data_IF_000404621594
#
_entry.id   IF_000404621594
#
_cell.length_a   1.000
_cell.length_b   1.000
_cell.length_c   1.000
_cell.angle_alpha   90.00
_cell.angle_beta   90.00
_cell.angle_gamma   90.00
#
_symmetry.space_group_name_H-M   'P 1'
#
loop_
_entity.id
_entity.type
_entity.pdbx_description
1 polymer ?
#
# COMPACT_ATOMS: atom_id res chain seq x y z
N UNK A 1 19.50 1.32 16.37
CA UNK A 1 19.97 0.58 17.63
C UNK A 1 21.14 0.23 16.47
N UNK A 2 22.50 0.06 16.26
CA UNK A 2 23.48 -0.47 15.44
C UNK A 2 24.61 -1.09 16.35
N UNK A 3 24.73 -2.30 16.00
CA UNK A 3 25.89 -3.32 16.77
C UNK A 3 27.06 -2.70 15.83
N UNK A 4 28.07 -2.31 16.68
CA UNK A 4 29.31 -2.30 15.69
C UNK A 4 30.10 -3.65 16.21
N UNK A 5 31.50 -3.62 14.69
CA UNK A 5 32.42 -4.89 15.18
C UNK A 5 32.96 -4.42 16.89
N UNK A 6 33.31 -2.93 17.09
CA UNK A 6 33.72 -2.92 18.28
C UNK A 6 32.65 -3.40 19.72
N UNK A 7 31.32 -2.76 19.13
CA UNK A 7 30.21 -2.95 20.53
C UNK A 7 29.18 -4.18 19.51
N UNK A 8 29.32 -5.52 19.63
CA UNK A 8 28.54 -6.70 19.49
C UNK A 8 27.25 -6.20 20.24
N UNK A 9 26.25 -6.49 19.28
CA UNK A 9 24.82 -6.70 20.35
C UNK A 9 24.79 -8.01 20.21
N UNK A 10 24.08 -9.12 21.16
CA UNK A 10 23.73 -10.21 20.82
C UNK A 10 22.01 -10.42 20.87
N UNK A 11 21.63 -10.55 19.59
CA UNK A 11 19.85 -10.52 20.10
C UNK A 11 19.37 -12.27 19.82
N UNK A 12 19.03 -12.30 21.14
CA UNK A 12 18.63 -13.64 21.83
C UNK A 12 17.04 -14.05 20.72
N UNK A 13 17.28 -14.36 19.46
CA UNK A 13 16.09 -14.64 18.69
C UNK A 13 15.10 -15.87 19.90
N UNK A 14 15.47 -16.58 20.38
CA UNK A 14 14.82 -17.56 20.84
C UNK A 14 13.70 -16.93 22.50
N UNK A 15 14.52 -16.09 22.88
CA UNK A 15 14.40 -14.57 23.79
C UNK A 15 12.54 -13.49 23.24
N UNK A 16 13.14 -13.71 22.27
CA UNK A 16 12.42 -12.45 21.32
C UNK A 16 11.03 -13.19 20.42
N UNK A 17 11.34 -14.28 20.40
CA UNK A 17 10.15 -15.43 19.46
C UNK A 17 9.36 -15.79 21.07
N UNK A 18 9.71 -15.84 22.24
CA UNK A 18 9.12 -15.91 23.39
C UNK A 18 7.66 -15.03 23.89
N UNK A 19 8.61 -13.80 23.61
CA UNK A 19 7.80 -12.70 24.12
C UNK A 19 6.69 -12.37 22.73
N UNK A 20 6.88 -12.58 22.12
CA UNK A 20 5.91 -12.23 20.80
C UNK A 20 4.49 -13.07 21.05
N UNK A 21 3.62 -12.38 20.34
CA UNK A 21 2.44 -13.15 20.65
C UNK A 21 2.16 -14.38 19.24
N UNK A 22 1.50 -15.49 19.66
CA UNK A 22 1.75 -16.67 18.97
C UNK A 22 0.82 -15.75 17.23
N UNK A 23 -0.14 -14.60 16.96
CA UNK A 23 -0.53 -14.44 16.03
C UNK A 23 0.41 -13.61 15.03
N UNK A 24 1.60 -12.73 16.06
CA UNK A 24 2.78 -11.82 15.21
C UNK A 24 3.83 -13.24 14.84
N UNK A 25 4.37 -13.88 15.92
CA UNK A 25 5.42 -15.32 14.98
C UNK A 25 4.82 -15.29 13.56
N UNK A 26 3.34 -15.98 13.92
CA UNK A 26 2.71 -16.25 12.28
C UNK A 26 3.32 -15.29 11.44
N UNK A 27 3.01 -14.48 11.50
CA UNK A 27 3.10 -13.05 10.72
C UNK A 27 3.93 -12.39 10.32
N UNK A 28 5.27 -12.58 11.05
CA UNK A 28 6.36 -11.29 10.83
C UNK A 28 6.87 -11.60 9.67
N UNK A 29 6.94 -12.57 9.04
CA UNK A 29 7.80 -12.90 7.68
C UNK A 29 6.72 -11.99 6.39
N UNK A 30 5.28 -12.24 6.72
CA UNK A 30 4.07 -11.21 6.08
C UNK A 30 4.83 -9.74 6.24
N UNK A 31 4.21 -9.18 8.03
CA UNK A 31 4.84 -8.15 8.07
C UNK A 31 5.99 -7.66 6.92
N UNK A 32 7.01 -8.19 7.41
CA UNK A 32 8.21 -7.94 6.64
C UNK A 32 8.34 -7.77 5.00
N UNK A 33 7.39 -8.82 4.43
CA UNK A 33 7.48 -8.41 2.84
C UNK A 33 6.34 -7.33 2.58
N UNK A 34 5.54 -7.19 3.11
CA UNK A 34 4.03 -6.53 3.03
C UNK A 34 4.96 -5.20 3.27
N UNK A 35 5.90 -4.46 4.09
CA UNK A 35 6.17 -3.37 4.29
C UNK A 35 7.91 -3.13 3.50
N UNK A 36 7.96 -3.81 3.01
CA UNK A 36 9.01 -3.58 2.11
C UNK A 36 10.47 -4.85 2.91
N UNK A 37 11.05 -5.38 1.96
CA UNK A 37 12.46 -6.04 1.98
C UNK A 37 13.36 -5.59 0.84
N UNK A 38 14.63 -6.30 0.71
CA UNK A 38 15.04 -6.57 -0.10
C UNK A 38 14.43 -7.26 -1.51
N UNK A 39 13.62 -7.62 -1.72
CA UNK A 39 13.04 -8.21 -2.61
C UNK A 39 11.80 -7.68 -3.22
N UNK A 40 10.90 -6.91 -2.36
CA UNK A 40 9.36 -6.34 -2.15
C UNK A 40 9.69 -4.83 -2.02
N UNK A 41 8.84 -3.87 -3.11
CA UNK A 41 8.82 -2.75 -2.50
C UNK A 41 8.51 -2.04 -1.39
N UNK A 42 8.92 -0.72 -0.69
CA UNK A 42 8.92 -0.15 -0.21
C UNK A 42 7.56 0.66 -0.04
N UNK A 43 6.59 1.16 1.26
CA UNK A 43 5.94 1.78 1.21
C UNK A 43 6.22 3.04 1.37
N UNK A 44 6.27 4.46 0.32
CA UNK A 44 6.95 5.46 0.76
C UNK A 44 5.79 5.97 1.69
N UNK A 45 6.61 7.15 2.12
CA UNK A 45 6.24 7.72 3.49
C UNK A 45 5.89 6.96 4.56
N UNK A 46 5.90 5.80 4.91
CA UNK A 46 5.49 4.37 6.17
C UNK A 46 6.47 3.76 6.35
N UNK A 47 6.94 4.30 7.37
CA UNK A 47 8.11 3.58 8.13
C UNK A 47 7.80 2.08 8.57
N UNK A 48 9.01 1.52 8.77
CA UNK A 48 8.16 -0.08 9.67
C UNK A 48 8.27 -0.06 11.35
N UNK A 49 8.94 1.41 11.88
CA UNK A 49 8.51 1.49 13.23
C UNK A 49 6.54 1.59 13.10
N UNK A 50 6.42 3.00 12.43
CA UNK A 50 4.71 2.99 12.19
C UNK A 50 4.12 1.91 12.01
N UNK A 51 4.42 1.32 10.84
CA UNK A 51 3.85 -0.24 10.57
C UNK A 51 3.71 -1.50 11.54
N UNK A 52 4.79 -1.18 12.41
CA UNK A 52 4.79 -1.92 13.73
C UNK A 52 3.50 -1.89 14.68
N UNK A 53 3.04 -0.36 14.71
CA UNK A 53 2.42 -0.07 15.71
C UNK A 53 0.92 -0.62 15.29
N UNK A 54 0.47 -0.66 14.06
CA UNK A 54 -0.72 -0.78 13.53
C UNK A 54 -0.84 -2.84 13.60
N UNK A 55 0.64 -2.79 13.26
CA UNK A 55 0.55 -4.70 12.97
C UNK A 55 0.31 -5.03 14.56
N UNK A 56 0.69 -4.09 15.68
CA UNK A 56 0.69 -4.47 17.19
C UNK A 56 -0.40 -4.07 17.45
N UNK A 57 -1.74 -4.04 16.98
CA UNK A 57 -2.58 -3.55 17.89
C UNK A 57 -3.67 -4.47 17.10
N UNK A 58 -4.89 -4.43 17.99
CA UNK A 58 -5.84 -5.78 18.29
C UNK A 58 -6.28 -6.28 16.46
N UNK A 59 -6.66 -4.87 15.91
CA UNK A 59 -7.05 -4.82 14.57
C UNK A 59 -6.33 -5.79 13.52
N UNK A 60 -5.34 -5.58 13.69
CA UNK A 60 -4.48 -6.49 12.45
C UNK A 60 -4.52 -7.78 11.79
N UNK A 61 -5.30 -8.04 10.89
CA UNK A 61 -5.98 -8.99 10.14
C UNK A 61 -4.68 -9.55 9.08
N UNK A 62 -3.56 -9.19 9.43
CA UNK A 62 -2.64 -9.96 8.29
C UNK A 62 -2.07 -11.11 7.82
N UNK A 63 -3.07 -12.61 9.14
CA UNK A 63 -3.31 -13.60 8.81
C UNK A 63 -4.54 -14.32 8.11
N UNK A 64 -4.66 -15.12 7.52
CA UNK A 64 -3.29 -16.02 7.43
C UNK A 64 -3.25 -16.87 5.79
N UNK A 65 -2.33 -17.45 5.17
CA UNK A 65 -1.60 -17.95 3.92
C UNK A 65 -1.21 -16.69 2.75
N UNK A 66 -0.58 -15.83 2.94
CA UNK A 66 0.51 -15.07 2.60
C UNK A 66 1.69 -15.65 2.91
N UNK A 67 2.13 -16.62 1.22
CA UNK A 67 3.28 -17.56 1.49
C UNK A 67 3.06 -19.12 0.91
N UNK A 68 1.31 -19.34 1.38
CA UNK A 68 0.75 -20.51 1.32
C UNK A 68 0.21 -20.75 -0.28
N UNK A 69 0.17 -21.42 -0.95
CA UNK A 69 -0.48 -21.53 -2.35
C UNK A 69 -1.35 -21.94 -2.28
N UNK A 70 -2.75 -21.95 -2.56
CA UNK A 70 -2.69 -20.36 -3.61
C UNK A 70 -3.07 -19.52 -2.78
N UNK A 71 -2.50 -18.44 -3.34
CA UNK A 71 -2.84 -17.06 -2.95
C UNK A 71 -4.90 -16.86 -2.78
N UNK A 72 -4.87 -16.69 -1.84
CA UNK A 72 -6.87 -16.55 -1.71
C UNK A 72 -7.29 -15.30 -1.76
N UNK A 73 -8.46 -14.90 -2.49
CA UNK A 73 -8.98 -13.86 -2.38
C UNK A 73 -8.94 -13.38 -0.31
N UNK A 74 -9.26 -13.67 0.18
CA UNK A 74 -9.15 -13.39 1.51
C UNK A 74 -7.82 -13.08 1.85
N UNK A 75 -6.63 -13.75 1.93
CA UNK A 75 -5.33 -12.99 2.39
C UNK A 75 -5.34 -11.40 1.69
N UNK A 76 -5.50 -12.00 0.14
CA UNK A 76 -5.56 -10.58 -0.17
C UNK A 76 -6.19 -9.40 0.15
N UNK A 77 -7.53 -9.37 0.69
CA UNK A 77 -8.16 -8.53 1.18
C UNK A 77 -8.10 -8.41 2.56
N UNK A 78 -6.94 -9.10 3.53
CA UNK A 78 -6.82 -9.04 4.50
C UNK A 78 -5.64 -8.16 4.89
N UNK A 79 -4.18 -8.41 4.02
CA UNK A 79 -3.11 -7.65 3.04
C UNK A 79 -3.27 -6.59 2.91
N UNK A 80 -4.86 -6.12 1.96
CA UNK A 80 -5.14 -4.73 1.40
C UNK A 80 -5.94 -3.70 2.60
N UNK A 81 -6.45 -4.47 3.94
CA UNK A 81 -7.15 -3.85 4.66
C UNK A 81 -6.11 -3.73 5.57
N UNK A 82 -5.10 -3.99 6.47
CA UNK A 82 -3.82 -4.07 6.82
C UNK A 82 -3.15 -2.60 5.95
N UNK A 83 -2.98 -2.65 4.88
CA UNK A 83 -1.88 -1.59 4.23
C UNK A 83 -2.59 -0.49 4.23
N UNK A 84 -4.57 -0.45 4.24
CA UNK A 84 -5.25 0.80 4.42
C UNK A 84 -5.15 1.27 5.96
N UNK A 85 -4.39 0.50 6.62
CA UNK A 85 -5.09 0.81 8.43
C UNK A 85 -3.35 1.76 8.36
N UNK A 86 -1.71 1.28 7.33
CA UNK A 86 -1.26 1.82 7.50
C UNK A 86 -0.92 3.58 7.48
N UNK A 87 -1.95 4.62 6.22
CA UNK A 87 -2.42 5.55 6.00
C UNK A 87 -3.38 5.99 7.14
N UNK A 88 -3.22 7.20 6.83
CA UNK A 88 -3.53 7.86 7.95
C UNK A 88 -5.02 8.14 8.03
N UNK A 89 -6.29 7.69 7.43
CA UNK A 89 -7.22 7.18 6.88
C UNK A 89 -8.51 7.34 8.47
N UNK A 90 -9.77 7.60 8.03
CA UNK A 90 -10.74 7.43 8.85
C UNK A 90 -11.40 6.04 9.18
N UNK A 91 -11.38 5.77 10.24
CA UNK A 91 -11.25 3.82 10.39
C UNK A 91 -12.54 3.28 10.40
N UNK A 92 -13.45 3.85 9.26
CA UNK A 92 -13.90 3.26 8.67
C UNK A 92 -14.06 3.10 7.81
N UNK A 93 -12.95 3.90 6.77
CA UNK A 93 -12.11 3.17 5.64
C UNK A 93 -11.66 1.76 5.68
N UNK A 94 -11.63 0.65 4.65
CA UNK A 94 -11.14 -0.35 4.76
C UNK A 94 -10.41 -0.66 3.54
N UNK A 95 -11.52 0.41 2.50
CA UNK A 95 -11.02 0.20 0.89
C UNK A 95 -9.59 0.65 0.47
N UNK A 96 -8.64 0.24 -0.51
CA UNK A 96 -8.07 1.07 -0.91
C UNK A 96 -8.49 1.85 -2.03
N UNK A 97 -9.35 1.95 -2.32
CA UNK A 97 -9.70 3.27 -3.51
C UNK A 97 -10.35 4.25 -2.58
N UNK A 98 -11.24 3.75 -1.53
CA UNK A 98 -11.85 5.15 -0.65
C UNK A 98 -10.50 5.44 0.21
N UNK A 99 -9.30 4.71 0.65
CA UNK A 99 -8.18 5.95 1.10
C UNK A 99 -7.92 6.57 0.20
N UNK A 100 -7.51 6.29 -0.98
CA UNK A 100 -6.89 6.66 -2.42
C UNK A 100 -7.73 8.33 -2.37
N UNK A 101 -9.06 7.85 -2.73
CA UNK A 101 -9.73 8.90 -2.84
C UNK A 101 -9.94 10.09 -1.35
N UNK A 102 -9.71 9.86 -0.11
CA UNK A 102 -9.96 10.80 0.95
C UNK A 102 -8.72 11.13 1.18
N UNK A 103 -7.28 10.85 0.43
CA UNK A 103 -6.07 11.70 0.50
C UNK A 103 -5.55 12.37 -0.08
N UNK A 104 -6.05 12.25 -1.69
CA UNK A 104 -6.57 12.58 -2.56
C UNK A 104 -6.68 14.77 -2.75
N UNK A 105 -5.42 15.02 -2.92
CA UNK A 105 -5.85 16.77 -2.47
C UNK A 105 -5.32 16.59 -1.37
N UNK A 106 -5.14 15.74 -0.46
CA UNK A 106 -4.77 16.15 1.32
C UNK A 106 -3.32 15.94 1.28
N UNK A 107 -2.74 14.95 0.57
CA UNK A 107 -1.37 14.67 0.71
C UNK A 107 -0.67 15.90 -0.26
N UNK A 108 0.52 16.04 0.09
CA UNK A 108 1.26 16.89 -1.02
C UNK A 108 2.03 16.43 -1.69
N UNK A 109 2.19 15.27 -1.72
CA UNK A 109 3.01 14.69 -2.69
C UNK A 109 2.60 13.07 -3.23
N UNK A 110 2.45 12.93 -4.49
CA UNK A 110 1.27 11.53 -5.08
C UNK A 110 2.17 10.05 -3.98
N UNK A 111 3.58 9.97 -3.96
CA UNK A 111 3.47 8.62 -3.32
C UNK A 111 3.42 8.95 -1.96
N UNK A 112 2.72 9.75 -1.32
CA UNK A 112 1.99 9.68 0.24
C UNK A 112 0.45 8.77 -0.07
N UNK A 113 -0.03 8.81 -1.39
CA UNK A 113 -1.19 7.78 -1.37
C UNK A 113 -1.00 6.58 -1.71
N UNK A 114 -2.03 5.79 -1.20
CA UNK A 114 -1.74 4.26 -1.01
C UNK A 114 -1.58 4.47 -2.01
N UNK A 115 -1.13 2.77 -2.24
CA UNK A 115 -0.51 2.31 -4.03
C UNK A 115 -1.79 2.16 -5.28
N UNK A 116 -1.63 2.22 -5.83
CA UNK A 116 -3.10 1.76 -7.43
C UNK A 116 -3.52 0.47 -7.37
N UNK A 117 -4.67 -0.53 -7.57
CA UNK A 117 -5.45 -1.52 -7.53
C UNK A 117 -3.96 -2.33 -7.89
N UNK A 118 -3.72 -1.96 -9.32
CA UNK A 118 -2.59 -3.02 -9.64
C UNK A 118 -1.08 -2.91 -9.41
N UNK A 119 -0.68 -1.98 -9.14
CA UNK A 119 0.64 -1.61 -8.18
C UNK A 119 0.09 -2.42 -7.13
N UNK A 120 -0.86 -2.41 -6.02
CA UNK A 120 -0.98 -3.05 -4.89
C UNK A 120 -1.27 -4.86 -4.84
N UNK A 121 -2.02 -5.18 -5.77
CA UNK A 121 -2.18 -6.27 -6.62
C UNK A 121 -0.46 -7.12 -6.99
N UNK A 122 0.36 -6.75 -7.76
CA UNK A 122 1.54 -7.07 -8.06
C UNK A 122 2.42 -7.38 -6.76
N UNK A 123 2.60 -6.09 -5.49
CA UNK A 123 3.28 -5.98 -4.74
C UNK A 123 3.04 -7.12 -3.93
N UNK A 124 1.32 -7.44 -3.68
CA UNK A 124 1.23 -8.93 -3.10
C UNK A 124 1.55 -10.23 -3.71
N UNK A 125 1.89 -10.15 -4.78
CA UNK A 125 2.08 -11.08 -5.80
C UNK A 125 3.34 -11.36 -5.18
N UNK A 126 4.11 -10.37 -5.43
CA UNK A 126 6.00 -10.18 -5.10
C UNK A 126 6.44 -11.11 -3.55
N UNK A 127 5.22 -10.03 -2.68
CA UNK A 127 5.29 -10.65 -0.71
C UNK A 127 4.80 -12.12 -0.75
N UNK A 128 3.60 -11.97 -1.66
CA UNK A 128 3.14 -14.10 -1.18
C UNK A 128 4.34 -14.71 -1.63
N UNK A 129 4.97 -14.39 -3.11
CA UNK A 129 6.61 -15.20 -3.36
C UNK A 129 7.79 -15.51 -2.37
N UNK A 130 7.57 -14.02 -1.66
CA UNK A 130 8.77 -13.77 -0.54
C UNK A 130 8.87 -14.86 0.70
N UNK A 131 7.20 -14.71 0.64
CA UNK A 131 6.91 -14.86 2.15
C UNK A 131 7.58 -17.05 2.35
N UNK A 132 6.79 -17.16 0.73
CA UNK A 132 6.84 -18.50 0.50
C UNK A 132 8.26 -19.17 0.59
N UNK A 133 8.98 -18.47 0.01
CA UNK A 133 10.70 -19.05 -0.21
C UNK A 133 11.05 -18.73 1.31
N UNK A 134 10.80 -18.51 2.22
CA UNK A 134 11.51 -18.35 3.42
C UNK A 134 10.53 -19.31 4.30
N UNK A 135 9.54 -19.68 4.29
CA UNK A 135 8.91 -20.20 4.97
C UNK A 135 9.47 -22.13 4.27
N UNK A 136 9.87 -22.10 3.20
CA UNK A 136 10.40 -22.98 2.61
C UNK A 136 11.63 -23.22 2.66
N UNK A 137 13.03 -22.24 3.32
CA UNK A 137 14.05 -22.45 3.32
C UNK A 137 14.99 -23.31 3.87
N UNK A 138 14.44 -24.50 5.37
CA UNK A 138 14.72 -25.34 5.72
C UNK A 138 14.52 -26.49 4.98
N UNK A 139 13.88 -26.79 3.80
CA UNK A 139 13.78 -28.04 2.75
C UNK A 139 15.01 -28.09 1.87
N UNK A 140 15.45 -28.77 1.56
CA UNK A 140 17.22 -29.26 1.08
C UNK A 140 16.85 -28.60 -0.73
N UNK A 141 15.61 -29.01 -1.42
CA UNK A 141 15.76 -28.65 -2.61
C UNK A 141 13.63 -28.01 -2.42
N UNK A 142 13.69 -26.52 -1.94
CA UNK A 142 12.03 -26.05 -1.50
C UNK A 142 11.51 -26.30 -3.01
N UNK A 143 10.53 -26.90 -3.66
CA UNK A 143 9.72 -26.24 -4.74
C UNK A 143 9.58 -24.79 -4.37
N UNK A 144 9.92 -23.67 -5.61
CA UNK A 144 9.71 -22.65 -5.25
C UNK A 144 8.57 -22.42 -6.36
N UNK A 145 7.43 -21.72 -6.50
CA UNK A 145 6.72 -20.68 -7.38
C UNK A 145 6.88 -20.21 -8.49
N UNK A 146 6.83 -20.60 -9.84
CA UNK A 146 7.51 -19.52 -10.48
C UNK A 146 7.43 -17.87 -10.42
N UNK A 147 8.74 -17.30 -10.89
CA UNK A 147 8.52 -16.00 -10.47
C UNK A 147 7.77 -15.31 -11.14
N UNK A 148 7.79 -15.30 -12.64
CA UNK A 148 6.98 -14.86 -13.73
C UNK A 148 5.46 -14.56 -13.28
N UNK A 149 4.85 -15.56 -12.70
CA UNK A 149 3.32 -15.71 -12.25
C UNK A 149 3.64 -15.03 -11.13
N UNK A 150 4.58 -14.19 -10.31
CA UNK A 150 4.39 -13.56 -8.76
C UNK A 150 4.81 -12.24 -9.01
N UNK A 151 4.42 -11.38 -9.86
CA UNK A 151 4.71 -10.19 -10.22
C UNK A 151 5.91 -9.80 -10.77
N UNK A 152 7.23 -10.75 -10.95
CA UNK A 152 8.46 -10.77 -11.63
C UNK A 152 8.05 -10.29 -13.35
N UNK A 153 9.32 -10.11 -13.90
CA UNK A 153 9.52 -10.67 -15.35
C UNK A 153 10.72 -11.08 -15.65
N UNK A 154 11.19 -11.93 -16.37
CA UNK A 154 12.78 -12.12 -17.05
C UNK A 154 13.01 -10.90 -17.68
N UNK A 155 14.53 -10.21 -17.44
CA UNK A 155 14.87 -9.45 -18.26
C UNK A 155 15.67 -10.01 -18.57
N UNK A 156 17.20 -9.86 -19.73
CA UNK A 156 18.57 -10.22 -19.66
C UNK A 156 18.75 -11.07 -18.80
N UNK A 157 18.43 -11.95 -18.24
CA UNK A 157 18.64 -12.81 -17.01
C UNK A 157 18.80 -12.42 -15.62
N UNK A 158 17.70 -11.43 -15.85
CA UNK A 158 17.73 -10.68 -14.60
C UNK A 158 15.93 -10.54 -14.66
N UNK A 159 15.42 -11.05 -12.72
CA UNK A 159 14.35 -10.60 -12.12
C UNK A 159 14.04 -9.67 -12.00
N UNK A 160 13.58 -8.63 -12.83
CA UNK A 160 12.53 -7.20 -12.56
C UNK A 160 11.35 -7.21 -12.00
N UNK A 161 10.84 -6.13 -10.85
CA UNK A 161 9.62 -6.63 -10.03
C UNK A 161 8.92 -5.61 -11.19
N UNK A 162 7.90 -6.39 -11.54
CA UNK A 162 6.56 -5.47 -12.52
C UNK A 162 5.86 -4.13 -11.06
N UNK A 163 6.34 -3.18 -11.42
CA UNK A 163 5.87 -2.18 -10.26
C UNK A 163 4.23 -1.88 -10.78
N UNK A 164 3.84 -1.66 -11.96
CA UNK A 164 2.83 -1.49 -12.17
C UNK A 164 2.56 -2.26 -13.75
N UNK A 165 1.28 -2.37 -14.18
CA UNK A 165 1.27 -2.75 -15.95
C UNK A 165 0.23 -1.71 -16.29
N UNK A 166 -0.27 -0.51 -15.59
CA UNK A 166 -1.16 0.73 -16.38
C UNK A 166 -0.43 1.54 -15.80
N UNK A 167 -0.58 2.86 -16.61
CA UNK A 167 -0.62 4.22 -16.60
C UNK A 167 -0.59 4.35 -15.35
N UNK A 168 0.82 4.85 -14.45
CA UNK A 168 0.38 5.74 -13.52
C UNK A 168 -0.72 6.45 -13.26
N UNK A 169 -1.03 7.63 -14.33
CA UNK A 169 -2.40 8.76 -14.68
C UNK A 169 -2.63 7.92 -15.41
N UNK A 170 -4.43 8.00 -15.34
CA UNK A 170 -5.06 7.86 -16.41
C UNK A 170 -5.09 9.29 -17.49
N UNK A 171 -5.20 8.72 -18.96
CA UNK A 171 -5.10 10.53 -19.70
C UNK A 171 -6.19 10.77 -19.23
N UNK A 172 -7.02 10.63 -18.52
CA UNK A 172 -8.24 11.30 -18.44
C UNK A 172 -7.90 11.89 -16.67
N UNK A 173 -6.87 12.13 -16.12
CA UNK A 173 -6.50 12.67 -14.98
C UNK A 173 -5.36 13.91 -15.78
N UNK A 174 -5.06 14.08 -16.35
CA UNK A 174 -4.27 15.09 -16.99
C UNK A 174 -5.00 16.43 -17.27
N UNK A 175 -5.95 16.39 -17.54
CA UNK A 175 -7.06 17.31 -17.31
C UNK A 175 -7.88 17.52 -15.85
N UNK A 176 -7.32 17.05 -15.14
CA UNK A 176 -7.82 18.38 -13.61
C UNK A 176 -7.77 19.28 -13.82
N UNK A 177 -9.08 20.14 -13.87
CA UNK A 177 -9.29 21.23 -13.83
C UNK A 177 -9.52 21.79 -12.33
N UNK A 178 -8.79 22.66 -11.64
CA UNK A 178 -9.39 22.87 -10.46
C UNK A 178 -9.63 24.62 -10.90
N UNK A 179 -10.61 24.96 -9.96
CA UNK A 179 -11.00 26.05 -9.81
C UNK A 179 -10.22 27.06 -8.93
N UNK A 180 -9.94 28.32 -8.81
CA UNK A 180 -9.44 29.32 -7.44
C UNK A 180 -10.63 30.02 -7.52
N UNK A 181 -11.96 29.80 -7.54
CA UNK A 181 -13.13 30.64 -7.44
C UNK A 181 -13.04 31.39 -5.61
N UNK A 182 -12.80 32.71 -5.40
CA UNK A 182 -13.01 33.31 -4.70
C UNK A 182 -14.39 33.31 -4.09
N UNK A 183 -15.55 33.63 -5.11
CA UNK A 183 -16.63 33.47 -4.96
C UNK A 183 -17.35 32.26 -4.17
N UNK A 184 -18.59 32.13 -3.45
CA UNK A 184 -19.12 30.73 -2.82
C UNK A 184 -19.61 29.99 -3.19
N UNK A 185 -20.17 30.03 -4.73
CA UNK A 185 -20.95 28.95 -5.26
C UNK A 185 -20.63 28.91 -6.64
N UNK A 186 -19.29 29.16 -7.15
CA UNK A 186 -18.83 28.18 -8.72
C UNK A 186 -20.30 27.97 -9.67
N UNK A 187 -21.05 29.10 -9.86
CA UNK A 187 -22.28 29.23 -10.14
C UNK A 187 -21.93 29.48 -12.10
N UNK A 188 -20.68 30.31 -11.72
CA UNK A 188 -21.08 31.42 -13.03
C UNK A 188 -19.94 30.84 -14.16
N UNK A 189 -20.08 30.97 -15.47
CA UNK A 189 -18.61 30.61 -16.78
C UNK A 189 -17.29 31.32 -15.79
N UNK A 190 -17.13 32.00 -14.98
CA UNK A 190 -15.46 32.67 -14.34
C UNK A 190 -15.27 31.30 -13.76
N UNK A 191 -15.80 30.23 -12.72
CA UNK A 191 -15.24 28.95 -12.53
C UNK A 191 -14.95 27.89 -13.73
N UNK A 192 -13.96 27.67 -13.43
CA UNK A 192 -12.53 27.15 -14.88
C UNK A 192 -13.62 25.69 -14.87
N UNK A 193 -14.07 25.06 -14.00
CA UNK A 193 -14.84 23.78 -13.62
C UNK A 193 -15.88 23.82 -14.03
N UNK A 194 -16.63 24.84 -14.28
CA UNK A 194 -18.41 25.04 -14.34
C UNK A 194 -18.27 25.52 -16.07
N UNK A 195 -17.52 26.52 -16.74
CA UNK A 195 -16.92 26.84 -17.90
C UNK A 195 -16.46 25.35 -19.18
N UNK A 196 -16.03 24.61 -18.36
CA UNK A 196 -15.67 23.21 -19.23
C UNK A 196 -16.85 22.16 -18.54
N UNK A 197 -17.73 22.20 -18.53
CA UNK A 197 -18.92 21.04 -17.74
C UNK A 197 -18.60 20.19 -16.61
N UNK A 198 -17.33 20.28 -16.08
CA UNK A 198 -16.97 19.48 -14.62
C UNK A 198 -17.35 20.36 -13.41
N UNK A 199 -17.70 19.17 -12.61
CA UNK A 199 -18.13 19.54 -11.65
C UNK A 199 -16.81 19.57 -10.36
N UNK A 200 -16.87 20.84 -9.65
CA UNK A 200 -15.30 21.42 -8.63
C UNK A 200 -15.55 19.82 -7.81
N UNK A 201 -14.07 19.72 -8.22
CA UNK A 201 -13.55 18.57 -7.02
C UNK A 201 -12.58 19.16 -5.57
N UNK A 202 -12.77 18.36 -4.50
CA UNK A 202 -11.98 18.72 -3.27
C UNK A 202 -10.41 19.51 -3.67
N UNK A 203 -10.09 19.52 -4.27
CA UNK A 203 -9.27 20.11 -5.04
C UNK A 203 -9.21 21.90 -5.28
N UNK A 204 -10.55 22.07 -5.43
CA UNK A 204 -11.24 23.33 -6.14
C UNK A 204 -10.93 24.33 -4.42
N UNK A 205 -10.56 25.64 -4.26
CA UNK A 205 -10.07 26.54 -3.42
C UNK A 205 -11.29 26.45 -2.80
N UNK A 206 -12.47 26.64 -3.14
CA UNK A 206 -13.44 26.58 -2.11
C UNK A 206 -14.62 25.37 -1.80
N UNK A 207 -14.01 23.94 -2.36
CA UNK A 207 -15.08 22.72 -2.36
C UNK A 207 -16.44 22.81 -1.23
N UNK A 208 -15.85 22.93 -0.48
CA UNK A 208 -16.97 22.71 1.50
C UNK A 208 -18.23 23.61 1.04
N UNK A 209 -18.09 24.46 0.15
CA UNK A 209 -19.18 25.65 -0.10
C UNK A 209 -19.84 25.94 -1.48
N UNK A 210 -19.42 24.86 -2.48
CA UNK A 210 -19.52 24.97 -3.63
C UNK A 210 -20.44 24.39 -4.22
N UNK A 211 -21.44 25.50 -4.90
CA UNK A 211 -22.60 24.31 -5.55
C UNK A 211 -22.60 23.99 -6.86
N UNK A 212 -21.49 24.04 -7.75
CA UNK A 212 -21.05 23.19 -8.57
C UNK A 212 -20.69 21.68 -7.91
N UNK A 213 -20.55 21.17 -6.81
CA UNK A 213 -20.28 19.95 -6.58
C UNK A 213 -21.00 18.84 -7.26
N UNK A 214 -21.25 17.68 -7.55
CA UNK A 214 -22.12 16.51 -7.87
C UNK A 214 -23.03 16.11 -6.35
N UNK A 215 -24.34 16.36 -7.14
CA UNK A 215 -25.29 16.29 -5.80
C UNK A 215 -25.05 14.45 -5.68
N UNK A 216 -24.43 14.01 -4.85
CA UNK A 216 -24.11 12.71 -4.47
C UNK A 216 -23.94 12.81 -2.81
#
# INVERSE_FOLDING_TARGET
MNGTAKNRKYLPIHEICNILPNVRKKNILAFHAVTGCDSTSHLATITKKAAWKVFNGTTCQLSDNLGHSPLTPSSKANAEKFLVQLYKVTKDVSSRDEARYQLFGVVKKPEALPPTSDALRLHLLRCHYQVNVWENVHHVRPEVMDNESYGWRLHQDEYNPILMTLEPVPKACTDILTCNCLSHHCLTTMCTCKKNGLTCTKLCHRSHQCLNSSNG
#
